data_IF_228391515577
#
_entry.id   IF_228391515577
#
_cell.length_a   1.000
_cell.length_b   1.000
_cell.length_c   1.000
_cell.angle_alpha   90.00
_cell.angle_beta   90.00
_cell.angle_gamma   90.00
#
_symmetry.space_group_name_H-M   'P 1'
#
loop_
_entity.id
_entity.type
_entity.pdbx_description
1 polymer ?
#
# COMPACT_ATOMS: atom_id res chain seq x y z
N UNK A 1 -6.33 9.50 -1.27
CA UNK A 1 -5.14 8.64 -2.41
C UNK A 1 -4.58 7.37 -1.48
N UNK A 2 -3.86 7.86 0.24
CA UNK A 2 -3.33 6.95 0.79
C UNK A 2 -4.43 5.89 1.65
N UNK A 3 -5.51 6.16 1.87
CA UNK A 3 -6.57 5.39 2.65
C UNK A 3 -7.26 4.30 1.52
N UNK A 4 -7.27 3.02 2.36
CA UNK A 4 -7.83 2.19 1.77
C UNK A 4 -9.29 1.91 1.97
N UNK A 5 -10.30 1.41 2.10
CA UNK A 5 -11.68 0.82 2.71
C UNK A 5 -10.92 -0.59 3.08
N UNK A 6 -11.13 -0.66 4.39
CA UNK A 6 -11.15 -2.38 4.84
C UNK A 6 -11.44 -3.46 3.93
N UNK A 7 -11.15 -4.94 3.88
CA UNK A 7 -11.25 -6.05 3.39
C UNK A 7 -13.04 -6.21 4.24
N UNK A 8 -13.29 -6.34 2.96
CA UNK A 8 -15.31 -6.80 3.48
C UNK A 8 -14.94 -8.33 4.39
N UNK A 9 -16.07 -8.53 5.18
CA UNK A 9 -16.43 -9.88 6.02
C UNK A 9 -16.27 -10.68 5.09
N UNK A 10 -16.91 -11.04 3.27
CA UNK A 10 -16.64 -12.21 2.77
C UNK A 10 -15.27 -12.29 2.38
N UNK A 11 -14.66 -11.47 2.09
CA UNK A 11 -12.90 -11.94 1.96
C UNK A 11 -12.44 -12.00 2.98
N UNK A 12 -12.95 -11.05 4.04
CA UNK A 12 -11.83 -12.05 5.56
C UNK A 12 -11.65 -13.01 5.85
N UNK A 13 -13.36 -13.63 5.70
CA UNK A 13 -13.89 -15.39 5.63
C UNK A 13 -13.45 -15.90 4.90
N UNK A 14 -13.50 -15.86 3.65
CA UNK A 14 -12.61 -16.68 2.47
C UNK A 14 -10.92 -16.59 2.84
N UNK A 15 -10.11 -15.24 3.15
CA UNK A 15 -8.88 -15.58 3.02
C UNK A 15 -8.31 -16.47 3.91
N UNK A 16 -8.86 -16.59 5.54
CA UNK A 16 -9.04 -17.28 6.65
C UNK A 16 -9.21 -18.62 6.33
N UNK A 17 -10.26 -19.36 5.83
CA UNK A 17 -10.74 -20.65 4.91
C UNK A 17 -9.45 -21.16 4.08
N UNK A 18 -9.09 -19.87 3.31
CA UNK A 18 -7.91 -20.79 2.35
C UNK A 18 -6.42 -21.15 2.71
N UNK A 19 -6.19 -19.71 3.64
CA UNK A 19 -5.37 -19.74 4.08
C UNK A 19 -4.67 -20.63 5.38
N UNK A 20 -5.46 -20.60 6.51
CA UNK A 20 -5.01 -20.95 7.91
C UNK A 20 -4.71 -22.33 7.90
N UNK A 21 -6.10 -23.59 7.21
CA UNK A 21 -4.83 -24.65 6.98
C UNK A 21 -3.79 -25.34 6.52
N UNK A 22 -3.01 -24.28 5.41
CA UNK A 22 -2.35 -24.69 4.56
C UNK A 22 -0.91 -24.23 5.52
N UNK A 23 -0.92 -23.05 6.12
CA UNK A 23 -0.13 -21.97 6.76
C UNK A 23 0.43 -23.19 7.66
N UNK A 24 -0.89 -23.57 8.91
CA UNK A 24 -0.42 -24.47 9.91
C UNK A 24 -0.11 -25.85 9.49
N UNK A 25 -0.07 -26.40 8.48
CA UNK A 25 0.45 -27.59 7.79
C UNK A 25 1.65 -27.30 7.39
N UNK A 26 1.49 -26.10 7.02
CA UNK A 26 3.55 -25.91 6.65
C UNK A 26 4.64 -25.20 7.70
N UNK A 27 3.75 -24.76 9.02
CA UNK A 27 4.51 -24.96 10.09
C UNK A 27 4.45 -25.99 11.05
N UNK A 28 3.25 -27.18 11.10
CA UNK A 28 4.22 -28.56 11.73
C UNK A 28 4.73 -29.15 10.41
N UNK A 29 5.30 -29.18 9.42
CA UNK A 29 5.99 -29.63 8.41
C UNK A 29 7.21 -30.46 8.97
N UNK A 30 7.23 -31.67 8.57
CA UNK A 30 8.46 -32.68 9.02
C UNK A 30 9.17 -32.94 7.59
N UNK A 31 10.61 -32.77 7.64
CA UNK A 31 11.47 -33.50 6.38
C UNK A 31 12.23 -34.29 7.00
N UNK A 32 12.47 -35.45 6.22
CA UNK A 32 13.24 -36.63 6.90
C UNK A 32 13.16 -36.83 8.29
N UNK A 33 11.89 -36.65 9.12
CA UNK A 33 12.15 -36.83 10.41
C UNK A 33 12.88 -35.83 11.74
N UNK A 34 12.70 -34.51 10.48
CA UNK A 34 13.19 -33.08 11.43
C UNK A 34 12.12 -32.29 11.27
N UNK A 35 11.64 -31.97 12.03
CA UNK A 35 10.82 -30.19 11.66
C UNK A 35 11.37 -29.01 10.93
N UNK A 36 10.74 -28.57 9.73
CA UNK A 36 11.06 -27.59 9.25
C UNK A 36 11.21 -26.55 9.83
N UNK A 37 10.83 -26.30 10.66
CA UNK A 37 10.38 -24.89 11.92
C UNK A 37 10.70 -25.56 13.19
N UNK A 38 11.52 -25.32 13.93
CA UNK A 38 12.29 -25.45 15.59
C UNK A 38 10.63 -25.65 16.52
N UNK A 39 11.06 -26.30 17.26
CA UNK A 39 9.56 -27.20 17.94
C UNK A 39 9.17 -26.16 18.64
N UNK A 40 10.52 -25.64 19.00
CA UNK A 40 9.71 -24.28 20.17
C UNK A 40 9.08 -23.37 19.38
N UNK A 41 9.44 -22.99 18.34
CA UNK A 41 8.85 -21.76 17.62
C UNK A 41 7.48 -22.56 16.68
N UNK A 42 7.85 -23.38 16.33
CA UNK A 42 6.19 -24.37 16.64
C UNK A 42 5.12 -24.06 17.73
N UNK A 43 5.48 -24.16 18.82
CA UNK A 43 4.67 -24.70 20.15
C UNK A 43 4.35 -22.69 20.37
N UNK A 44 5.06 -21.76 20.09
CA UNK A 44 5.28 -20.50 20.47
C UNK A 44 3.77 -20.10 19.17
N UNK A 45 3.63 -20.77 18.16
CA UNK A 45 3.22 -20.05 16.68
C UNK A 45 1.49 -20.83 16.80
N UNK A 46 1.80 -22.31 17.60
CA UNK A 46 0.66 -22.92 17.93
C UNK A 46 0.34 -23.28 19.14
N UNK A 47 0.35 -23.05 19.94
CA UNK A 47 0.46 -23.13 21.69
C UNK A 47 -0.75 -24.28 21.82
N UNK A 48 -1.01 -25.27 22.44
CA UNK A 48 -1.89 -26.37 23.05
C UNK A 48 -2.99 -25.92 23.71
N UNK A 49 -3.63 -26.47 23.56
CA UNK A 49 -5.28 -25.99 24.32
C UNK A 49 -5.11 -26.67 25.31
N UNK A 50 -6.21 -26.77 26.65
CA UNK A 50 -6.10 -26.96 27.87
C UNK A 50 -6.64 -29.12 27.38
N UNK A 51 -7.33 -28.91 26.62
CA UNK A 51 -7.32 -30.48 25.74
C UNK A 51 -6.04 -31.01 25.20
N UNK A 52 -5.04 -30.51 25.05
CA UNK A 52 -4.31 -30.64 24.20
C UNK A 52 -4.09 -30.63 22.62
N UNK A 53 -4.82 -29.94 22.29
CA UNK A 53 -5.44 -30.21 20.55
C UNK A 53 -4.38 -28.75 20.66
N UNK A 54 -4.10 -28.82 19.36
CA UNK A 54 -3.85 -27.32 18.55
C UNK A 54 -4.41 -26.11 18.75
N UNK A 55 -4.02 -25.13 19.05
CA UNK A 55 -4.37 -24.05 18.89
C UNK A 55 -3.91 -22.71 17.68
N UNK A 56 -5.06 -22.70 16.62
CA UNK A 56 -4.92 -22.18 15.69
C UNK A 56 -5.01 -20.78 15.68
N UNK A 57 -5.59 -20.24 16.93
CA UNK A 57 -5.82 -18.64 17.19
C UNK A 57 -5.27 -17.78 16.82
N UNK A 58 -3.50 -18.21 17.16
CA UNK A 58 -2.53 -17.22 16.92
C UNK A 58 -2.06 -17.28 15.31
N UNK A 59 -2.68 -18.05 14.40
CA UNK A 59 -2.11 -18.29 13.14
C UNK A 59 -3.53 -17.11 12.19
N UNK A 60 -4.60 -17.45 12.80
CA UNK A 60 -5.97 -16.82 12.70
C UNK A 60 -5.27 -15.32 12.99
N UNK A 61 -4.76 -14.70 13.76
CA UNK A 61 -4.73 -13.47 13.93
C UNK A 61 -3.37 -12.83 13.35
N UNK A 62 -2.53 -13.53 13.04
CA UNK A 62 -1.13 -13.13 11.95
C UNK A 62 -1.63 -12.77 10.62
N UNK A 63 -3.13 -13.87 9.91
CA UNK A 63 -3.71 -13.37 8.61
C UNK A 63 -4.38 -12.42 8.62
N UNK A 64 -5.18 -12.09 9.86
CA UNK A 64 -6.10 -11.10 9.97
C UNK A 64 -6.30 -9.99 10.66
N UNK A 65 -5.62 -9.19 11.68
CA UNK A 65 -5.28 -8.47 12.65
C UNK A 65 -5.29 -7.24 11.99
N UNK A 66 -5.91 -5.96 12.14
CA UNK A 66 -5.39 -4.57 11.40
C UNK A 66 -4.15 -4.26 11.59
N UNK A 67 -3.29 -3.53 11.84
CA UNK A 67 -2.14 -2.99 11.27
C UNK A 67 -1.25 -2.45 12.49
N UNK A 68 -2.26 -1.93 13.47
CA UNK A 68 -1.44 -2.09 15.40
C UNK A 68 -1.68 -3.25 15.79
N UNK A 69 -2.82 -4.23 15.89
CA UNK A 69 -2.82 -5.31 16.44
C UNK A 69 -1.81 -6.37 16.09
N UNK A 70 -1.56 -6.63 14.41
CA UNK A 70 -0.76 -7.38 14.04
C UNK A 70 0.61 -6.78 14.13
N UNK A 71 1.38 -5.94 14.10
CA UNK A 71 2.51 -5.47 14.54
C UNK A 71 2.68 -5.58 15.84
N UNK A 72 2.23 -5.56 17.09
CA UNK A 72 2.18 -5.53 18.27
C UNK A 72 2.29 -7.06 18.24
N UNK A 73 1.23 -8.32 18.03
CA UNK A 73 1.11 -9.21 17.98
C UNK A 73 2.58 -9.81 17.15
N UNK A 74 3.17 -9.40 16.08
CA UNK A 74 4.54 -9.68 15.35
C UNK A 74 5.45 -9.63 16.65
N UNK A 75 5.88 -8.43 17.38
CA UNK A 75 7.37 -7.92 17.84
C UNK A 75 6.47 -8.60 19.33
N UNK A 76 5.61 -9.10 19.69
CA UNK A 76 5.82 -10.33 20.79
C UNK A 76 5.96 -11.64 20.32
N UNK A 77 5.50 -12.37 19.25
CA UNK A 77 6.39 -13.53 18.74
C UNK A 77 7.88 -13.65 18.60
N UNK A 78 8.21 -12.46 17.78
CA UNK A 78 9.33 -12.48 17.41
C UNK A 78 10.16 -12.38 19.38
N UNK A 79 9.47 -11.59 19.84
CA UNK A 79 10.68 -11.87 21.00
C UNK A 79 10.96 -12.93 21.86
N UNK A 80 10.41 -13.59 21.83
CA UNK A 80 9.92 -15.20 22.18
C UNK A 80 10.72 -15.52 21.10
N UNK A 81 10.94 -15.83 19.96
CA UNK A 81 11.66 -16.78 18.61
C UNK A 81 12.67 -16.18 19.02
N UNK A 82 13.24 -14.83 18.83
CA UNK A 82 14.55 -14.35 18.90
C UNK A 82 15.10 -13.83 20.24
N UNK A 83 15.88 -14.80 21.20
CA UNK A 83 16.98 -14.11 21.94
C UNK A 83 17.29 -12.65 21.87
N UNK A 84 16.59 -11.86 22.61
CA UNK A 84 17.25 -10.46 22.67
C UNK A 84 16.52 -9.54 21.74
N UNK A 85 15.01 -9.75 21.01
CA UNK A 85 14.86 -9.02 20.10
C UNK A 85 14.64 -7.86 20.28
N UNK A 86 14.78 -6.98 19.15
CA UNK A 86 14.57 -5.45 19.16
C UNK A 86 14.60 -5.00 17.62
N UNK A 87 13.12 -4.77 17.36
CA UNK A 87 13.02 -4.32 16.10
C UNK A 87 13.72 -2.77 15.53
N UNK A 88 14.17 -1.80 16.46
CA UNK A 88 14.89 -0.96 16.47
C UNK A 88 16.58 -1.21 15.59
N UNK A 89 16.74 -2.61 15.92
CA UNK A 89 18.10 -3.09 15.79
C UNK A 89 18.02 -3.73 13.82
N UNK A 90 16.88 -3.56 12.94
CA UNK A 90 16.85 -3.57 11.80
C UNK A 90 17.70 -2.87 10.69
N UNK A 91 17.26 -1.40 10.57
CA UNK A 91 18.40 -0.37 9.87
C UNK A 91 19.84 -1.03 9.96
N UNK A 92 20.56 -1.64 11.16
CA UNK A 92 21.91 -1.95 11.38
C UNK A 92 21.57 -3.80 10.72
N UNK A 93 20.72 -4.15 11.40
CA UNK A 93 20.41 -5.46 10.15
C UNK A 93 21.13 -5.26 9.04
N UNK A 94 19.82 -4.28 8.39
CA UNK A 94 19.80 -4.36 7.03
C UNK A 94 21.69 -3.89 6.15
N UNK A 95 21.93 -2.72 7.23
CA UNK A 95 23.20 -2.66 6.51
C UNK A 95 24.14 -3.48 6.77
N UNK A 96 24.00 -4.49 7.64
CA UNK A 96 24.75 -5.72 7.98
C UNK A 96 24.51 -6.22 6.26
N UNK A 97 23.38 -7.00 6.06
CA UNK A 97 22.91 -7.98 5.55
C UNK A 97 23.45 -7.44 4.02
N UNK A 98 23.44 -5.82 3.39
CA UNK A 98 24.35 -5.36 1.99
C UNK A 98 25.05 -5.77 2.17
N UNK A 99 26.05 -5.51 3.20
CA UNK A 99 27.73 -5.55 3.25
C UNK A 99 28.38 -6.99 2.88
N UNK A 100 27.69 -8.25 3.36
CA UNK A 100 27.81 -9.30 2.33
C UNK A 100 29.44 -9.94 3.50
N UNK A 101 30.37 -9.92 2.60
CA UNK A 101 31.72 -10.60 3.14
C UNK A 101 32.09 -9.37 3.83
N UNK A 102 32.17 -8.25 3.66
CA UNK A 102 32.55 -6.60 4.03
C UNK A 102 32.36 -6.45 5.47
N UNK A 103 31.32 -7.58 6.55
CA UNK A 103 30.81 -6.98 7.80
C UNK A 103 31.92 -7.60 8.84
N UNK A 104 32.06 -6.52 9.37
CA UNK A 104 32.78 -6.23 10.42
C UNK A 104 32.32 -7.32 11.96
N UNK A 105 32.97 -7.82 13.17
CA UNK A 105 32.74 -8.56 13.92
C UNK A 105 31.13 -8.45 14.65
N UNK A 106 30.55 -6.89 14.85
CA UNK A 106 29.57 -7.02 15.68
C UNK A 106 28.34 -6.94 14.20
N UNK A 107 28.50 -6.49 13.07
CA UNK A 107 27.70 -7.00 12.01
C UNK A 107 27.58 -8.38 12.03
N UNK A 108 28.47 -9.20 12.00
CA UNK A 108 28.34 -10.71 11.55
C UNK A 108 27.33 -11.33 13.04
N UNK A 109 27.55 -10.73 14.20
CA UNK A 109 26.81 -11.34 15.23
C UNK A 109 25.34 -11.03 14.87
N UNK A 110 25.63 -9.56 14.81
CA UNK A 110 24.27 -8.97 14.18
C UNK A 110 23.02 -9.89 13.08
N UNK A 111 23.93 -10.09 12.00
CA UNK A 111 23.32 -10.36 10.93
C UNK A 111 22.98 -11.79 11.43
N UNK A 112 23.40 -12.84 11.96
CA UNK A 112 23.34 -14.38 12.30
C UNK A 112 22.32 -14.40 13.56
N UNK A 113 22.17 -13.21 14.46
CA UNK A 113 21.14 -13.05 15.42
C UNK A 113 19.58 -13.03 14.86
N UNK A 114 19.43 -12.66 13.37
CA UNK A 114 18.32 -12.33 12.60
C UNK A 114 18.23 -13.45 11.68
N UNK A 115 19.38 -13.49 10.98
CA UNK A 115 19.24 -13.77 9.42
C UNK A 115 18.41 -15.54 8.78
N UNK A 116 18.93 -16.44 10.11
CA UNK A 116 18.36 -17.45 9.59
C UNK A 116 16.59 -18.06 10.08
N UNK A 117 16.55 -17.44 11.10
CA UNK A 117 15.44 -17.35 11.94
C UNK A 117 14.42 -16.70 10.91
N UNK A 118 14.53 -15.72 10.09
CA UNK A 118 13.73 -14.92 9.13
C UNK A 118 13.62 -15.17 8.06
N UNK A 119 14.88 -16.12 7.42
CA UNK A 119 14.58 -17.17 6.78
C UNK A 119 13.76 -17.86 6.85
N UNK A 120 13.91 -18.49 7.62
CA UNK A 120 12.80 -20.29 7.95
C UNK A 120 11.30 -19.80 7.90
N UNK A 121 11.31 -18.13 8.48
CA UNK A 121 9.82 -17.94 8.75
C UNK A 121 9.12 -18.04 7.20
N UNK A 122 9.78 -16.80 6.18
CA UNK A 122 9.61 -16.31 5.62
C UNK A 122 9.16 -18.02 4.41
N UNK A 123 10.20 -18.34 4.58
CA UNK A 123 9.72 -20.06 3.67
C UNK A 123 8.79 -20.58 4.42
N UNK A 124 8.26 -20.86 5.27
CA UNK A 124 7.65 -21.41 6.11
C UNK A 124 5.89 -20.77 5.46
N UNK A 125 5.82 -19.06 6.18
CA UNK A 125 5.05 -18.69 5.52
C UNK A 125 4.88 -18.45 4.14
N UNK A 126 5.05 -18.58 2.94
CA UNK A 126 5.76 -18.78 1.77
C UNK A 126 4.60 -17.49 1.02
N UNK A 127 4.55 -16.40 1.00
CA UNK A 127 4.10 -15.57 -0.03
C UNK A 127 4.07 -15.84 -1.18
N UNK A 128 5.22 -16.30 -1.69
CA UNK A 128 5.76 -16.74 -3.11
C UNK A 128 4.57 -17.43 -3.84
N UNK A 129 5.13 -18.65 -2.83
CA UNK A 129 4.05 -19.77 -3.33
C UNK A 129 2.29 -19.77 -3.11
N UNK A 130 1.86 -19.23 -2.23
CA UNK A 130 0.78 -18.73 -1.39
C UNK A 130 -0.10 -17.90 -1.86
N UNK A 131 0.59 -16.78 -2.26
CA UNK A 131 -0.29 -15.76 -3.02
C UNK A 131 0.73 -15.29 -4.53
N UNK A 132 2.07 -14.87 -4.46
CA UNK A 132 2.34 -14.38 -5.28
C UNK A 132 2.53 -15.12 -6.66
N UNK A 133 2.72 -16.44 -6.84
CA UNK A 133 2.95 -17.51 -7.82
C UNK A 133 1.25 -18.08 -7.81
N UNK A 134 0.36 -18.07 -6.61
CA UNK A 134 -1.08 -18.76 -7.02
C UNK A 134 -1.44 -17.61 -7.57
N UNK A 135 -1.80 -17.48 -9.03
CA UNK A 135 -3.09 -16.56 -9.57
C UNK A 135 -4.01 -16.46 -9.02
N UNK A 136 -4.81 -17.64 -8.75
CA UNK A 136 -6.28 -17.76 -8.44
C UNK A 136 -6.36 -16.66 -7.24
N UNK A 137 -5.75 -17.06 -6.21
CA UNK A 137 -6.02 -16.54 -5.26
C UNK A 137 -5.40 -15.20 -4.91
N UNK A 138 -4.11 -14.31 -5.88
CA UNK A 138 -4.08 -12.84 -5.61
C UNK A 138 -4.93 -12.24 -6.42
N UNK A 139 -5.18 -12.86 -7.90
CA UNK A 139 -6.49 -11.63 -8.55
C UNK A 139 -7.76 -12.08 -7.67
N UNK A 140 -8.08 -12.93 -7.08
CA UNK A 140 -9.51 -12.97 -6.23
C UNK A 140 -9.42 -11.80 -5.29
N UNK A 141 -7.85 -11.42 -4.32
CA UNK A 141 -7.78 -10.53 -3.37
C UNK A 141 -7.69 -9.55 -4.02
N UNK A 142 -7.19 -9.05 -5.27
CA UNK A 142 -6.59 -7.96 -6.16
C UNK A 142 -7.82 -7.51 -6.55
N UNK A 143 -9.13 -8.02 -6.56
CA UNK A 143 -10.70 -7.80 -7.50
C UNK A 143 -11.37 -7.19 -6.48
N UNK A 144 -11.38 -8.18 -5.09
CA UNK A 144 -11.69 -7.43 -4.07
C UNK A 144 -10.72 -6.23 -2.83
N UNK A 145 -10.38 -6.25 -2.77
CA UNK A 145 -9.25 -5.01 -2.44
C UNK A 145 -9.08 -4.11 -2.97
N UNK A 146 -8.88 -4.03 -4.36
CA UNK A 146 -8.21 -3.43 -4.92
C UNK A 146 -9.32 -2.26 -5.61
N UNK A 147 -8.41 -1.09 -6.24
CA UNK A 147 -9.02 0.18 -6.88
C UNK A 147 -8.51 -0.05 -8.21
N UNK A 148 -8.30 0.91 -8.59
CA UNK A 148 -7.73 1.25 -10.59
C UNK A 148 -6.68 1.82 -10.20
N UNK A 149 -6.75 2.91 -9.19
CA UNK A 149 -5.24 3.44 -9.38
C UNK A 149 -4.12 3.06 -8.12
N UNK A 150 -2.67 3.20 -8.04
CA UNK A 150 -2.09 3.03 -7.76
C UNK A 150 -2.12 3.62 -6.06
N UNK A 151 -2.48 3.17 -5.18
CA UNK A 151 -2.14 3.46 -3.18
C UNK A 151 -1.38 4.88 -3.38
N UNK A 152 0.12 4.21 -3.34
CA UNK A 152 0.83 5.53 -2.94
C UNK A 152 1.24 6.57 -3.92
N UNK A 153 1.23 6.51 -5.02
CA UNK A 153 1.21 7.54 -6.14
C UNK A 153 0.32 7.93 -6.43
N UNK A 154 -0.96 7.49 -6.92
CA UNK A 154 -2.32 7.48 -7.61
C UNK A 154 -2.09 8.17 -8.95
N UNK A 155 -1.18 7.79 -9.82
CA UNK A 155 -0.34 8.17 -10.99
C UNK A 155 -0.62 6.81 -11.86
N UNK A 156 -0.64 6.04 -11.80
CA UNK A 156 -0.41 4.79 -12.36
C UNK A 156 -2.02 3.95 -12.51
N UNK A 157 -2.78 3.64 -13.32
CA UNK A 157 -3.52 2.26 -13.25
C UNK A 157 -3.14 1.18 -12.55
N UNK A 158 -3.86 0.64 -12.11
CA UNK A 158 -3.50 -0.86 -11.48
C UNK A 158 -4.33 -1.77 -11.35
N UNK A 159 -5.27 -1.69 -12.40
CA UNK A 159 -6.83 -2.46 -12.95
C UNK A 159 -6.57 -4.21 -12.63
N UNK A 160 -7.44 -5.00 -12.36
CA UNK A 160 -7.07 -6.43 -12.17
C UNK A 160 -7.83 -6.82 -13.38
N UNK A 161 -7.44 -7.59 -14.64
CA UNK A 161 -8.28 -8.09 -15.50
C UNK A 161 -8.14 -9.37 -15.22
N UNK A 162 -8.67 -9.72 -14.81
CA UNK A 162 -9.20 -11.51 -14.92
C UNK A 162 -9.82 -12.12 -15.60
N UNK A 163 -9.72 -13.29 -15.67
CA UNK A 163 -9.59 -13.94 -16.55
C UNK A 163 -10.61 -16.20 -15.87
N UNK A 164 -11.27 -16.55 -16.33
CA UNK A 164 -11.79 -17.96 -16.57
C UNK A 164 -10.28 -19.06 -15.78
N UNK A 165 -9.46 -19.06 -16.48
CA UNK A 165 -8.37 -19.47 -15.70
C UNK A 165 -7.11 -18.95 -16.55
N UNK A 166 -5.95 -19.40 -15.35
CA UNK A 166 -4.71 -18.83 -15.64
C UNK A 166 -3.75 -18.30 -16.53
N UNK A 167 -4.15 -18.68 -18.09
CA UNK A 167 -3.99 -18.55 -19.03
C UNK A 167 -4.65 -17.05 -19.54
N UNK A 168 -5.97 -16.69 -19.38
CA UNK A 168 -7.12 -15.27 -19.39
C UNK A 168 -6.70 -14.26 -18.70
N UNK A 169 -6.30 -15.02 -17.15
CA UNK A 169 -5.27 -13.59 -16.40
C UNK A 169 -4.48 -13.11 -16.98
N UNK A 170 -4.84 -11.31 -16.91
CA UNK A 170 -4.30 -10.44 -18.15
C UNK A 170 -2.67 -9.54 -17.37
N UNK A 171 -3.70 -8.89 -16.11
CA UNK A 171 -3.30 -8.06 -15.04
C UNK A 171 -3.50 -8.18 -14.35
N UNK A 172 -2.75 -7.64 -12.84
CA UNK A 172 -3.21 -7.04 -11.32
C UNK A 172 -2.46 -6.22 -10.78
N UNK A 173 -3.21 -5.32 -9.68
CA UNK A 173 -1.89 -4.57 -8.86
C UNK A 173 -0.79 -5.49 -8.01
N UNK A 174 0.36 -5.08 -8.44
CA UNK A 174 1.51 -5.63 -7.12
C UNK A 174 0.63 -5.81 -5.67
N UNK A 175 1.14 -6.16 -4.91
CA UNK A 175 0.41 -6.31 -3.56
C UNK A 175 2.29 -6.05 -2.12
N UNK A 176 2.27 -4.94 -2.29
CA UNK A 176 3.61 -4.52 -1.71
C UNK A 176 3.24 -4.94 0.00
N UNK A 177 4.22 -5.35 0.78
CA UNK A 177 4.08 -5.57 2.32
C UNK A 177 4.90 -4.38 2.74
N UNK A 178 3.36 -3.57 3.39
CA UNK A 178 3.85 -2.48 3.91
C UNK A 178 4.94 -2.33 4.94
N UNK A 179 4.76 -3.56 5.91
CA UNK A 179 5.54 -4.21 7.14
C UNK A 179 6.74 -4.89 5.67
N UNK A 180 7.70 -4.95 5.65
CA UNK A 180 8.59 -6.11 4.69
C UNK A 180 8.80 -7.40 5.15
N UNK A 181 8.05 -8.28 4.36
CA UNK A 181 8.24 -9.38 4.46
C UNK A 181 9.88 -10.21 4.82
N UNK A 182 10.80 -9.59 4.56
CA UNK A 182 11.99 -9.31 4.73
C UNK A 182 12.23 -9.20 5.93
N UNK A 183 11.75 -8.20 6.80
CA UNK A 183 11.93 -7.88 8.47
C UNK A 183 10.76 -8.69 9.27
N UNK A 184 9.78 -8.76 8.76
CA UNK A 184 8.09 -9.15 9.31
C UNK A 184 7.60 -10.03 8.98
N UNK A 185 8.76 -11.21 8.82
CA UNK A 185 8.23 -12.29 7.62
C UNK A 185 6.43 -13.22 7.97
N UNK A 186 6.30 -13.04 9.67
CA UNK A 186 4.69 -13.21 10.03
C UNK A 186 3.91 -12.48 9.80
N UNK A 187 4.24 -11.24 9.32
CA UNK A 187 3.41 -10.59 8.69
C UNK A 187 2.65 -10.56 6.91
N UNK A 188 3.96 -11.68 6.44
CA UNK A 188 4.15 -11.61 5.22
C UNK A 188 2.24 -12.16 4.64
N UNK A 189 2.00 -13.11 5.26
CA UNK A 189 0.46 -13.08 4.49
C UNK A 189 -0.50 -12.50 5.66
N UNK A 190 -0.25 -11.87 6.58
CA UNK A 190 -1.49 -10.59 6.56
C UNK A 190 -2.05 -9.96 5.79
N UNK A 191 -3.39 -10.10 5.71
CA UNK A 191 -4.50 -9.16 4.66
C UNK A 191 -4.13 -7.84 4.35
N UNK A 192 -4.02 -7.17 5.72
CA UNK A 192 -3.73 -5.84 6.07
C UNK A 192 -2.67 -5.36 5.78
N UNK A 193 -1.18 -6.01 5.37
CA UNK A 193 -0.31 -6.16 5.07
C UNK A 193 -0.06 -5.54 3.74
N UNK A 194 -0.79 -6.65 2.92
CA UNK A 194 -0.75 -6.07 1.62
C UNK A 194 -1.59 -4.88 0.88
N UNK A 195 -0.41 -4.31 0.23
CA UNK A 195 -1.21 -3.35 -0.51
C UNK A 195 -1.03 -3.04 -1.81
N UNK A 196 -2.28 -3.02 -2.40
CA UNK A 196 -2.48 -3.24 -3.78
C UNK A 196 -1.74 -1.89 -4.66
N UNK A 197 -0.34 -1.48 -5.56
CA UNK A 197 0.35 -0.66 -5.74
C UNK A 197 0.54 -1.08 -7.44
N UNK A 198 1.45 0.12 -8.11
CA UNK A 198 2.13 -0.13 -9.22
C UNK A 198 3.57 -1.08 -8.74
N UNK A 199 4.18 -1.32 -9.64
CA UNK A 199 6.01 -1.65 -9.93
C UNK A 199 6.47 -0.60 -9.36
N UNK A 200 6.47 0.51 -9.87
CA UNK A 200 7.62 1.72 -9.74
C UNK A 200 7.49 2.09 -8.18
N UNK A 201 6.07 2.59 -7.61
CA UNK A 201 6.43 2.51 -6.09
C UNK A 201 6.73 1.26 -5.48
N UNK A 202 6.39 -0.12 -5.50
CA UNK A 202 6.60 -1.00 -4.64
C UNK A 202 8.16 -1.38 -4.83
N UNK A 203 8.83 -1.88 -6.29
CA UNK A 203 9.85 -2.70 -6.42
C UNK A 203 11.02 -1.19 -6.42
N UNK A 204 10.47 -0.18 -7.43
CA UNK A 204 11.85 0.33 -8.07
C UNK A 204 12.26 1.68 -6.67
N UNK A 205 11.09 2.39 -5.72
CA UNK A 205 10.96 3.36 -4.89
C UNK A 205 11.32 2.70 -3.40
N UNK A 206 10.17 1.81 -2.57
CA UNK A 206 10.32 1.30 -1.37
C UNK A 206 11.17 0.42 -1.66
N UNK A 207 11.28 -0.55 -2.03
CA UNK A 207 12.17 -1.48 -1.92
C UNK A 207 11.84 -1.90 -0.51
N UNK A 208 13.13 -2.38 0.10
CA UNK A 208 13.05 -2.37 1.80
C UNK A 208 13.75 -1.51 2.30
N UNK A 209 12.68 -0.14 2.08
CA UNK A 209 12.59 1.00 3.40
C UNK A 209 11.50 0.60 4.58
N UNK A 210 11.90 0.73 5.38
CA UNK A 210 11.69 0.67 6.85
C UNK A 210 10.93 1.12 7.21
N UNK A 211 9.27 1.09 7.17
CA UNK A 211 7.98 1.49 7.94
C UNK A 211 7.70 1.48 8.86
N UNK A 212 7.19 2.15 9.70
CA UNK A 212 6.67 2.13 11.34
C UNK A 212 5.40 2.73 10.92
N UNK A 213 4.45 2.36 12.03
CA UNK A 213 3.15 3.52 12.58
C UNK A 213 3.33 4.60 12.89
N UNK A 214 4.60 4.81 13.55
CA UNK A 214 4.68 6.26 14.11
C UNK A 214 5.17 7.22 13.32
N UNK A 215 5.96 6.87 11.76
CA UNK A 215 6.47 7.41 11.52
C UNK A 215 5.69 7.50 9.71
N UNK A 216 5.31 6.40 9.30
CA UNK A 216 4.42 6.48 7.89
C UNK A 216 2.81 6.56 8.08
N UNK A 217 2.33 6.37 7.25
CA UNK A 217 1.06 6.25 6.69
C UNK A 217 0.97 4.82 6.41
N UNK A 218 0.22 3.89 6.90
CA UNK A 218 -0.29 2.85 6.81
C UNK A 218 -2.18 3.16 6.08
N UNK A 219 -2.38 2.48 4.66
CA UNK A 219 -3.05 2.59 4.27
C UNK A 219 -4.50 1.92 4.87
N UNK A 220 -4.69 1.05 5.40
CA UNK A 220 -5.44 0.24 6.36
C UNK A 220 -5.87 0.64 7.74
N UNK A 221 -4.90 1.74 8.16
CA UNK A 221 -4.82 2.13 9.58
C UNK A 221 -6.25 2.88 10.31
N UNK A 222 -6.56 2.60 11.30
CA UNK A 222 -8.00 3.56 11.29
C UNK A 222 -7.80 4.84 11.63
N UNK A 223 -6.75 5.71 12.03
CA UNK A 223 -6.59 6.68 12.43
C UNK A 223 -6.09 7.66 11.15
N UNK A 224 -5.97 6.49 9.87
CA UNK A 224 -5.57 7.45 8.23
C UNK A 224 -6.48 8.32 7.59
N UNK A 225 -6.62 9.63 7.87
CA UNK A 225 -7.26 10.44 7.08
C UNK A 225 -7.79 9.72 5.52
N UNK A 226 -9.04 10.32 5.31
CA UNK A 226 -9.62 10.20 3.71
C UNK A 226 -8.85 11.09 2.79
N UNK A 227 -7.92 12.09 3.07
CA UNK A 227 -7.32 12.56 2.21
C UNK A 227 -5.94 13.43 3.17
N UNK A 228 -4.78 13.08 2.44
CA UNK A 228 -3.75 13.40 2.94
C UNK A 228 -4.02 15.58 2.87
N UNK A 229 -3.09 15.73 3.98
CA UNK A 229 -3.72 17.12 4.09
C UNK A 229 -2.27 18.21 3.48
N UNK A 230 -1.56 17.47 2.90
CA UNK A 230 -0.80 18.34 2.00
C UNK A 230 -1.63 18.79 0.75
N UNK A 231 -1.03 19.55 -0.22
CA UNK A 231 -1.41 20.09 -1.08
C UNK A 231 -0.69 20.01 -2.63
N UNK A 232 -0.94 18.99 -3.63
CA UNK A 232 -0.30 19.74 -4.97
C UNK A 232 -0.24 20.97 -5.56
N UNK A 233 0.44 21.67 -5.68
CA UNK A 233 0.40 23.17 -6.50
C UNK A 233 1.42 23.19 -7.30
N UNK A 234 1.54 24.09 -8.16
CA UNK A 234 2.44 24.53 -9.50
C UNK A 234 3.11 25.39 -9.52
N UNK A 235 4.47 24.93 -9.80
CA UNK A 235 5.14 26.55 -10.42
C UNK A 235 5.22 26.72 -11.75
N UNK A 236 5.81 27.88 -12.15
CA UNK A 236 6.26 28.32 -13.46
C UNK A 236 7.74 28.36 -13.49
N UNK A 237 8.46 27.44 -14.18
CA UNK A 237 10.64 27.65 -14.03
C UNK A 237 10.99 28.40 -14.64
N UNK A 238 12.15 28.67 -14.39
CA UNK A 238 12.97 29.62 -15.51
C UNK A 238 12.93 29.52 -16.45
N UNK A 239 12.94 28.36 -17.27
CA UNK A 239 12.47 27.71 -18.57
C UNK A 239 11.41 27.81 -19.38
N UNK A 240 10.32 28.55 -18.37
CA UNK A 240 9.08 28.43 -18.94
C UNK A 240 8.08 27.49 -18.73
N UNK A 241 8.73 26.78 -18.19
CA UNK A 241 7.98 25.02 -17.89
C UNK A 241 7.09 25.35 -17.14
N UNK A 242 5.79 23.97 -16.53
CA UNK A 242 5.44 23.90 -15.24
C UNK A 242 5.94 22.79 -14.48
N UNK A 243 5.91 22.71 -13.61
CA UNK A 243 6.14 21.84 -12.58
C UNK A 243 5.44 21.49 -11.59
N UNK A 244 4.72 20.49 -11.06
CA UNK A 244 4.08 19.99 -9.76
C UNK A 244 4.91 20.04 -8.56
N UNK A 245 4.80 20.99 -7.24
CA UNK A 245 5.23 20.39 -5.83
C UNK A 245 4.25 20.47 -4.89
N UNK A 246 4.88 19.93 -4.05
CA UNK A 246 4.03 19.35 -2.52
C UNK A 246 3.81 20.93 -1.87
N UNK A 247 2.99 21.34 -1.35
CA UNK A 247 2.63 22.73 -0.30
C UNK A 247 1.92 21.72 1.09
N UNK A 248 1.80 22.56 2.19
CA UNK A 248 0.99 22.20 3.66
C UNK A 248 1.21 21.18 4.11
N UNK A 249 2.60 20.69 3.86
CA UNK A 249 3.09 19.46 4.86
C UNK A 249 3.68 19.55 5.74
N UNK A 250 2.61 19.42 6.81
CA UNK A 250 3.48 19.66 8.15
C UNK A 250 2.54 18.85 9.12
N UNK A 251 2.14 17.54 8.55
CA UNK A 251 2.29 16.54 9.60
C UNK A 251 3.67 15.54 9.17
N UNK A 252 4.46 15.14 9.95
CA UNK A 252 5.03 14.60 9.72
C UNK A 252 5.17 12.83 8.92
N UNK A 253 4.27 12.06 9.49
CA UNK A 253 4.12 11.40 8.51
C UNK A 253 3.87 11.18 6.93
N UNK A 254 3.03 12.39 6.77
CA UNK A 254 3.15 12.94 4.92
C UNK A 254 4.44 13.10 4.95
N UNK A 255 5.03 14.03 5.09
CA UNK A 255 6.90 14.34 5.17
C UNK A 255 7.28 13.00 4.76
N UNK A 256 7.26 11.81 5.38
CA UNK A 256 8.12 10.94 5.26
C UNK A 256 7.07 10.22 4.16
N UNK A 257 5.87 9.80 3.87
CA UNK A 257 5.51 8.72 3.07
C UNK A 257 5.69 9.85 1.08
N UNK A 258 5.95 10.87 1.27
CA UNK A 258 6.36 11.70 0.21
C UNK A 258 7.62 11.39 -0.13
N UNK A 259 8.03 11.88 0.71
CA UNK A 259 9.60 11.52 0.57
C UNK A 259 10.14 9.87 0.31
N UNK A 260 9.56 8.64 1.17
CA UNK A 260 9.72 7.49 0.86
C UNK A 260 9.36 6.97 -0.62
N UNK A 261 8.24 7.81 -1.47
CA UNK A 261 7.61 7.72 -2.44
C UNK A 261 8.18 8.56 -3.38
N UNK A 262 9.60 9.29 -2.98
CA UNK A 262 9.67 10.37 -3.95
C UNK A 262 8.50 11.47 -4.88
N UNK A 263 7.60 11.36 -3.87
CA UNK A 263 6.31 11.72 -4.55
C UNK A 263 6.63 13.09 -5.22
N UNK A 264 6.99 14.41 -4.79
CA UNK A 264 7.14 15.98 -5.29
C UNK A 264 7.91 15.78 -6.78
N UNK A 265 9.10 14.48 -6.74
CA UNK A 265 10.16 14.92 -8.11
C UNK A 265 8.98 13.71 -8.88
N UNK A 266 8.60 12.70 -9.06
CA UNK A 266 7.71 12.12 -10.05
C UNK A 266 6.86 13.00 -9.97
N UNK A 267 6.20 13.72 -9.60
CA UNK A 267 4.86 14.49 -9.91
C UNK A 267 4.90 15.92 -10.46
N UNK A 268 6.52 16.00 -10.06
CA UNK A 268 7.26 17.62 -11.24
C UNK A 268 6.99 17.50 -12.57
N UNK A 269 7.04 16.04 -13.04
CA UNK A 269 6.51 16.05 -14.48
C UNK A 269 5.10 16.19 -15.09
N UNK A 270 4.48 16.46 -13.95
CA UNK A 270 2.86 16.79 -14.68
C UNK A 270 2.47 17.82 -14.43
N UNK A 271 3.52 18.87 -14.49
CA UNK A 271 3.54 20.33 -14.44
C UNK A 271 3.03 20.42 -16.15
N UNK A 272 4.20 20.24 -17.05
CA UNK A 272 3.84 20.16 -18.46
C UNK A 272 3.03 19.54 -18.90
N UNK A 273 2.76 18.08 -17.91
CA UNK A 273 2.04 16.99 -19.02
C UNK A 273 0.32 17.16 -18.09
N UNK A 274 -0.19 17.58 -17.33
CA UNK A 274 -1.46 17.87 -16.63
C UNK A 274 -1.56 19.37 -16.48
N UNK A 275 -0.59 20.61 -15.83
CA UNK A 275 -1.08 21.83 -15.18
C UNK A 275 -1.23 22.38 -16.66
N UNK A 276 -0.47 22.49 -16.80
CA UNK A 276 -0.48 23.24 -18.54
C UNK A 276 -1.27 23.30 -19.13
N UNK A 277 -2.01 22.13 -19.60
CA UNK A 277 -3.48 21.79 -20.38
C UNK A 277 -4.45 22.88 -19.47
N UNK A 278 -4.68 21.67 -18.11
CA UNK A 278 -5.79 22.65 -17.30
C UNK A 278 -5.27 24.46 -17.69
N UNK A 279 -3.96 25.20 -17.23
CA UNK A 279 -4.12 26.73 -17.16
C UNK A 279 -4.57 27.06 -18.75
N UNK A 280 -4.58 26.28 -19.63
CA UNK A 280 -4.51 26.17 -21.26
C UNK A 280 -6.27 26.70 -21.63
N UNK A 281 -6.74 25.55 -20.96
CA UNK A 281 -8.03 25.60 -20.34
C UNK A 281 -9.22 26.55 -20.66
N UNK A 282 -8.25 26.85 -19.14
CA UNK A 282 -9.51 27.93 -18.51
C UNK A 282 -9.00 29.15 -18.96
N UNK A 283 -7.73 29.62 -19.47
CA UNK A 283 -7.24 30.58 -19.89
C UNK A 283 -8.00 31.18 -21.60
N UNK A 284 -8.11 30.40 -22.14
CA UNK A 284 -9.21 30.09 -23.48
C UNK A 284 -10.27 30.20 -23.69
N UNK A 285 -10.90 29.63 -22.37
CA UNK A 285 -12.58 29.45 -21.85
C UNK A 285 -12.75 30.39 -21.14
N UNK A 286 -13.13 31.74 -21.35
CA UNK A 286 -14.29 32.82 -20.49
C UNK A 286 -15.00 31.98 -19.34
N UNK A 287 -14.55 32.60 -17.85
CA UNK A 287 -15.72 32.31 -16.84
C UNK A 287 -17.05 31.82 -17.51
N UNK A 288 -17.58 33.24 -18.03
CA UNK A 288 -18.78 33.30 -17.94
C UNK A 288 -19.66 31.77 -19.04
N UNK A 289 -18.94 31.45 -20.21
CA UNK A 289 -18.68 30.54 -21.60
C UNK A 289 -19.32 29.52 -20.39
N UNK A 290 -18.16 28.77 -19.16
CA UNK A 290 -17.84 27.19 -18.66
C UNK A 290 -19.34 27.69 -17.78
N UNK A 291 -19.08 28.67 -16.98
CA UNK A 291 -20.58 28.59 -15.54
C UNK A 291 -21.57 28.13 -16.59
N UNK A 292 -21.94 28.94 -18.20
CA UNK A 292 -23.45 28.40 -18.79
C UNK A 292 -23.51 26.83 -19.30
N UNK A 293 -22.09 26.64 -19.93
CA UNK A 293 -21.83 25.01 -20.19
C UNK A 293 -22.08 23.98 -18.94
N UNK A 294 -21.48 24.44 -17.76
CA UNK A 294 -21.62 23.65 -16.69
C UNK A 294 -22.89 23.56 -15.47
N UNK A 295 -23.53 24.53 -15.78
CA UNK A 295 -24.38 25.06 -14.83
C UNK A 295 -25.61 25.17 -15.40
N UNK A 296 -25.85 25.08 -16.75
CA UNK A 296 -27.15 25.35 -17.07
C UNK A 296 -26.88 23.85 -18.49
N UNK A 297 -26.19 23.92 -19.56
CA UNK A 297 -26.25 23.16 -21.10
C UNK A 297 -26.07 21.79 -20.36
N UNK A 298 -25.24 21.34 -19.44
CA UNK A 298 -25.29 20.19 -19.23
C UNK A 298 -26.37 19.66 -18.02
N UNK A 299 -26.30 20.54 -17.33
CA UNK A 299 -27.75 19.59 -16.43
C UNK A 299 -28.61 19.63 -17.36
N UNK A 300 -29.63 20.75 -18.32
CA UNK A 300 -30.51 20.44 -18.33
C UNK A 300 -30.72 18.76 -19.02
N UNK A 301 -29.29 18.07 -19.73
CA UNK A 301 -29.13 16.87 -20.38
C UNK A 301 -29.30 15.90 -18.86
N UNK A 302 -29.38 16.14 -17.92
CA UNK A 302 -29.33 15.65 -16.47
C UNK A 302 -27.66 14.92 -16.22
N UNK A 303 -26.62 15.49 -16.54
CA UNK A 303 -25.48 15.31 -16.06
C UNK A 303 -24.94 16.17 -14.52
N UNK A 304 -24.77 15.51 -13.71
CA UNK A 304 -24.47 15.78 -12.17
C UNK A 304 -23.08 16.37 -12.17
N UNK A 305 -23.07 16.64 -10.92
CA UNK A 305 -21.31 18.06 -10.87
C UNK A 305 -20.53 16.92 -11.08
N UNK A 306 -20.62 15.87 -10.75
CA UNK A 306 -19.76 14.56 -10.67
C UNK A 306 -18.89 13.82 -12.19
N UNK A 307 -20.41 14.48 -13.00
CA UNK A 307 -20.56 13.76 -14.06
C UNK A 307 -19.44 14.61 -15.12
N UNK A 308 -20.02 16.10 -15.24
CA UNK A 308 -19.31 17.40 -15.71
C UNK A 308 -18.04 17.18 -15.00
N UNK A 309 -17.43 17.18 -13.75
CA UNK A 309 -16.19 16.94 -13.53
C UNK A 309 -15.85 15.69 -14.25
N UNK A 310 -15.67 14.63 -14.45
CA UNK A 310 -14.99 13.63 -15.10
C UNK A 310 -15.31 13.85 -15.87
N UNK A 311 -16.16 14.42 -17.21
CA UNK A 311 -15.84 14.66 -18.21
C UNK A 311 -14.42 15.53 -18.46
N UNK A 312 -14.53 16.82 -18.03
CA UNK A 312 -13.68 17.37 -18.13
C UNK A 312 -12.34 17.44 -17.99
N UNK A 313 -12.06 16.82 -16.62
CA UNK A 313 -10.84 16.81 -15.74
C UNK A 313 -10.66 15.39 -15.94
N UNK A 314 -11.40 13.96 -16.23
CA UNK A 314 -10.90 12.83 -16.78
C UNK A 314 -10.34 12.33 -15.37
N UNK A 315 -10.64 13.03 -14.01
CA UNK A 315 -10.97 12.30 -12.73
C UNK A 315 -11.92 12.92 -12.00
N UNK A 316 -11.90 11.92 -10.25
CA UNK A 316 -13.16 12.06 -9.47
C UNK A 316 -12.64 13.17 -8.74
N UNK A 317 -14.02 13.91 -8.63
CA UNK A 317 -14.51 14.87 -7.60
C UNK A 317 -14.49 15.01 -6.19
N UNK A 318 -14.78 13.26 -5.67
CA UNK A 318 -14.82 13.36 -4.46
C UNK A 318 -13.63 12.55 -4.04
N UNK A 319 -13.16 13.08 -2.98
CA UNK A 319 -11.73 12.56 -2.20
C UNK A 319 -11.91 11.67 -1.93
N UNK A 320 -13.04 10.88 -1.77
CA UNK A 320 -13.23 9.42 -1.48
C UNK A 320 -13.19 8.25 -2.36
N UNK A 321 -13.49 9.02 -3.33
CA UNK A 321 -13.27 8.47 -4.58
C UNK A 321 -11.77 8.53 -5.69
N UNK A 322 -11.05 9.24 -4.78
CA UNK A 322 -9.78 9.32 -5.47
C UNK A 322 -8.86 8.42 -6.23
N UNK A 323 -8.93 7.13 -5.40
CA UNK A 323 -8.18 5.93 -5.67
C UNK A 323 -9.04 5.07 -6.99
N UNK A 324 -9.93 5.75 -7.74
CA UNK A 324 -10.72 5.03 -9.06
C UNK A 324 -10.28 5.57 -10.26
N UNK A 325 -9.48 6.65 -9.66
CA UNK A 325 -8.75 7.50 -11.43
C UNK A 325 -7.60 8.11 -11.25
N UNK A 326 -6.49 7.91 -12.06
CA UNK A 326 -5.46 8.64 -11.95
C UNK A 326 -5.61 10.03 -11.47
N UNK A 327 -4.43 11.01 -10.80
CA UNK A 327 -4.33 12.12 -10.61
C UNK A 327 -5.59 13.28 -9.61
N UNK A 328 -6.36 12.08 -9.07
CA UNK A 328 -7.75 13.09 -8.43
C UNK A 328 -7.61 13.55 -7.48
N UNK A 329 -6.39 13.50 -6.76
CA UNK A 329 -6.30 14.42 -5.82
C UNK A 329 -5.22 15.90 -6.29
N UNK A 330 -4.44 15.80 -7.59
CA UNK A 330 -3.74 16.48 -8.22
C UNK A 330 -4.59 17.51 -8.78
N UNK A 331 -5.54 17.03 -9.91
CA UNK A 331 -6.50 17.89 -10.45
C UNK A 331 -7.70 18.69 -9.79
N UNK A 332 -8.07 18.35 -8.30
CA UNK A 332 -8.96 19.46 -7.40
C UNK A 332 -7.98 19.87 -7.03
N UNK A 333 -6.64 19.69 -6.08
CA UNK A 333 -5.80 20.57 -5.82
C UNK A 333 -5.57 21.92 -6.77
N UNK A 334 -5.41 21.39 -7.65
CA UNK A 334 -4.80 22.63 -8.94
C UNK A 334 -6.20 24.01 -8.99
N UNK A 335 -7.64 22.44 -9.54
CA UNK A 335 -8.54 23.38 -9.78
C UNK A 335 -9.33 24.43 -8.35
N UNK A 336 -8.87 24.15 -7.39
CA UNK A 336 -9.35 24.54 -5.90
C UNK A 336 -8.41 25.57 -6.11
N UNK A 337 -7.09 25.67 -6.56
CA UNK A 337 -5.55 27.21 -6.37
C UNK A 337 -6.51 27.78 -7.69
N UNK A 338 -6.97 27.52 -8.77
CA UNK A 338 -7.28 28.61 -9.52
C UNK A 338 -8.61 29.02 -9.80
N UNK A 339 -9.51 28.72 -7.93
CA UNK A 339 -10.68 29.20 -8.07
C UNK A 339 -12.05 28.80 -8.30
N UNK A 340 -11.91 27.07 -9.43
CA UNK A 340 -12.38 26.60 -9.97
C UNK A 340 -13.61 25.89 -8.71
N UNK A 341 -12.72 24.94 -8.34
CA UNK A 341 -13.54 24.24 -7.01
C UNK A 341 -13.55 25.27 -5.57
N UNK A 342 -14.26 25.29 -4.86
CA UNK A 342 -14.28 25.73 -3.83
C UNK A 342 -15.04 24.72 -2.58
N UNK A 343 -15.02 24.10 -1.65
CA UNK A 343 -15.36 23.66 -0.56
C UNK A 343 -15.95 22.23 -1.30
N UNK A 344 -15.30 21.67 -2.30
CA UNK A 344 -15.67 20.48 -2.96
C UNK A 344 -16.52 20.61 -4.20
N UNK A 345 -16.99 21.63 -4.45
CA UNK A 345 -18.24 21.85 -5.54
C UNK A 345 -17.33 22.65 -6.74
N UNK A 346 -17.75 22.76 -8.18
CA UNK A 346 -17.57 23.71 -9.15
C UNK A 346 -18.83 24.91 -8.51
N UNK A 347 -17.58 25.93 -8.54
CA UNK A 347 -18.00 26.97 -8.07
C UNK A 347 -18.10 28.52 -9.54
N UNK A 348 -17.75 27.87 -11.00
CA UNK A 348 -17.60 28.68 -11.98
C UNK A 348 -18.95 29.29 -12.06
#
# INVERSE_FOLDING_TARGET
>A
MWKLKAPSSELITWYKNTMLDGLYSRIKKIDNGVPVLEQHIQDILIPKKNDGSDDKSILEHLLLYKPQESHELCNNLMGQIIPNYDENEFPLYLEAKNKGNNRNANQKTLFKKYSITLKKLLDVFDYDGQLSKNKPRSYKLSMEQGHNTCTYCNRQYVITVNGKNDKERIARPQLDHWFSKELYPLLSLNIYNLIPCCSICNSSIKGNTIFSLDTHIHPYHDLTSEEPVFQFNYKLEQDMTYSVICVNTTDIKEQNMLKAFEIEKLYAYHGELEVKDILLFFKKNPSSYLSHLLNDTLKKYGYTEHDVYRMFFGTELDSTENLNRPFSKLKRDILTQLGVLENGHIKL
#
